data_IF_873449294654
#
_entry.id   IF_873449294654
#
_cell.length_a   1.000
_cell.length_b   1.000
_cell.length_c   1.000
_cell.angle_alpha   90.00
_cell.angle_beta   90.00
_cell.angle_gamma   90.00
#
_symmetry.space_group_name_H-M   'P 1'
#
loop_
_entity.id
_entity.type
_entity.pdbx_description
1 polymer ?
#
# COMPACT_ATOMS: atom_id res chain seq x y z
N UNK A 1 -17.38 -27.89 4.69
CA UNK A 1 -17.52 -27.47 3.58
C UNK A 1 -16.51 -26.25 3.70
N UNK A 2 -15.28 -26.35 3.41
CA UNK A 2 -14.51 -24.98 3.20
C UNK A 2 -14.52 -24.74 1.52
N UNK A 3 -14.38 -23.57 1.84
CA UNK A 3 -13.85 -22.42 0.06
C UNK A 3 -14.60 -21.99 -0.74
N UNK A 4 -15.15 -21.14 -0.31
CA UNK A 4 -15.53 -20.04 -1.37
C UNK A 4 -15.21 -18.61 -0.34
N UNK A 5 -15.18 -18.64 1.01
CA UNK A 5 -14.52 -17.48 1.50
C UNK A 5 -13.37 -16.70 1.62
N UNK A 6 -12.13 -17.77 1.34
CA UNK A 6 -11.02 -17.66 0.84
C UNK A 6 -10.43 -16.75 0.64
N UNK A 7 -10.98 -17.03 -0.88
CA UNK A 7 -10.55 -16.27 -2.59
C UNK A 7 -10.91 -14.85 -2.23
N UNK A 8 -12.05 -14.36 -1.45
CA UNK A 8 -12.34 -12.84 -1.05
C UNK A 8 -11.61 -12.25 0.09
N UNK A 9 -11.25 -12.90 1.19
CA UNK A 9 -10.95 -13.06 2.22
C UNK A 9 -9.22 -12.32 1.59
N UNK A 10 -8.66 -13.11 0.90
CA UNK A 10 -7.41 -12.87 0.92
C UNK A 10 -7.09 -11.15 -0.62
N UNK A 11 -8.13 -10.90 -1.33
CA UNK A 11 -8.27 -9.96 -1.82
C UNK A 11 -8.25 -8.72 -0.72
N UNK A 12 -9.86 -8.95 -0.05
CA UNK A 12 -9.66 -7.79 0.78
C UNK A 12 -8.33 -7.66 1.91
N UNK A 13 -7.55 -8.73 2.25
CA UNK A 13 -6.81 -8.35 3.03
C UNK A 13 -5.42 -7.79 2.27
N UNK A 14 -5.70 -7.77 0.78
CA UNK A 14 -4.67 -7.85 -0.31
C UNK A 14 -4.26 -6.22 -0.50
N UNK A 15 -6.20 -5.61 -0.52
CA UNK A 15 -6.30 -4.06 -0.37
C UNK A 15 -6.14 -3.77 0.78
N UNK A 16 -5.88 -3.99 1.99
CA UNK A 16 -6.26 -3.69 3.56
C UNK A 16 -3.94 -3.31 3.36
N UNK A 17 -3.87 -4.13 2.94
CA UNK A 17 -1.92 -4.37 2.90
C UNK A 17 -1.51 -3.21 2.08
N UNK A 18 -1.93 -3.10 0.69
CA UNK A 18 -1.74 -2.28 0.09
C UNK A 18 -2.40 -1.17 -0.21
N UNK A 19 -3.20 -0.56 0.75
CA UNK A 19 -4.06 0.97 1.42
C UNK A 19 -2.98 1.01 2.76
N UNK A 20 -2.00 0.36 3.58
CA UNK A 20 -1.48 0.03 4.62
C UNK A 20 -2.51 0.88 6.11
N UNK A 21 -3.96 -0.46 5.59
CA UNK A 21 -4.44 -0.54 7.07
C UNK A 21 -4.26 -1.57 7.88
N UNK A 22 -3.39 -2.32 7.52
CA UNK A 22 -3.25 -3.77 8.05
C UNK A 22 -2.20 -3.28 9.25
N UNK A 23 -2.85 -4.46 10.69
CA UNK A 23 -1.84 -4.27 11.45
C UNK A 23 -0.36 -4.51 11.51
N UNK A 24 0.57 -4.40 12.02
CA UNK A 24 2.27 -4.58 11.87
C UNK A 24 2.15 -6.55 12.06
N UNK A 25 1.25 -7.10 12.77
CA UNK A 25 1.21 -8.68 12.90
C UNK A 25 0.72 -8.78 11.66
N UNK A 26 -0.73 -9.03 11.39
CA UNK A 26 -1.24 -9.13 10.01
C UNK A 26 -0.83 -8.89 8.91
N UNK A 27 0.43 -7.52 8.82
CA UNK A 27 1.08 -7.78 7.41
C UNK A 27 2.32 -8.61 7.52
N UNK A 28 3.12 -9.38 8.58
CA UNK A 28 3.64 -10.14 8.33
C UNK A 28 3.28 -11.64 7.84
N UNK A 29 2.10 -11.79 8.71
CA UNK A 29 1.39 -13.24 8.10
C UNK A 29 1.08 -12.93 6.74
N UNK A 30 0.68 -12.30 6.27
CA UNK A 30 0.44 -12.13 4.85
C UNK A 30 1.40 -11.69 3.86
N UNK A 31 2.35 -11.04 4.22
CA UNK A 31 3.22 -11.04 3.69
C UNK A 31 4.45 -12.79 3.81
N UNK A 32 3.98 -13.20 4.94
CA UNK A 32 4.66 -14.61 4.35
C UNK A 32 3.53 -15.73 3.78
N UNK A 33 2.39 -15.74 3.81
CA UNK A 33 0.97 -16.47 2.84
C UNK A 33 1.50 -15.60 1.53
N UNK A 34 1.92 -14.78 0.87
CA UNK A 34 2.80 -14.50 -0.47
C UNK A 34 4.03 -14.91 -0.39
N UNK A 35 4.74 -15.17 0.22
CA UNK A 35 5.82 -15.34 0.20
C UNK A 35 5.97 -17.01 -0.38
N UNK A 36 5.23 -17.97 0.58
CA UNK A 36 4.83 -19.23 0.38
C UNK A 36 4.12 -19.69 -0.87
N UNK A 37 3.46 -18.64 -1.74
CA UNK A 37 2.25 -18.96 -2.90
C UNK A 37 2.77 -18.64 -3.77
N UNK A 38 2.99 -19.06 -5.15
CA UNK A 38 3.54 -18.21 -6.34
C UNK A 38 2.42 -17.72 -6.88
N UNK A 39 0.93 -18.03 -6.76
CA UNK A 39 -0.40 -17.54 -7.61
C UNK A 39 -0.87 -16.68 -6.35
N UNK A 40 -0.63 -15.94 -5.40
CA UNK A 40 -1.02 -15.16 -4.12
C UNK A 40 0.30 -13.73 -4.70
N UNK A 41 1.48 -13.72 -4.91
CA UNK A 41 2.29 -13.26 -5.69
C UNK A 41 2.05 -12.30 -6.70
N UNK A 42 1.22 -13.18 -7.60
CA UNK A 42 0.94 -12.76 -8.98
C UNK A 42 -0.26 -11.95 -9.43
N UNK A 43 -1.11 -12.19 -7.78
CA UNK A 43 -2.02 -11.44 -8.10
C UNK A 43 -1.65 -10.38 -7.22
N UNK A 44 -0.79 -10.42 -6.36
CA UNK A 44 -0.12 -9.14 -5.64
C UNK A 44 0.45 -7.98 -7.01
N UNK A 45 0.89 -8.63 -7.91
CA UNK A 45 1.84 -7.91 -8.77
C UNK A 45 0.78 -7.19 -9.70
N UNK A 46 -0.52 -8.31 -9.77
CA UNK A 46 -1.53 -7.80 -11.39
C UNK A 46 -2.12 -6.52 -10.27
N UNK A 47 -2.52 -6.53 -8.80
CA UNK A 47 -3.22 -5.40 -8.21
C UNK A 47 -2.17 -4.21 -8.14
N UNK A 48 -0.92 -4.05 -8.04
CA UNK A 48 -0.15 -3.03 -7.61
C UNK A 48 -0.20 -2.61 -9.37
N UNK A 49 -0.08 -2.95 -10.12
CA UNK A 49 0.25 -2.76 -11.92
C UNK A 49 -0.86 -2.21 -12.12
N UNK A 50 -2.35 -2.65 -11.74
CA UNK A 50 -3.97 -1.66 -11.84
C UNK A 50 -3.53 -0.92 -11.05
N UNK A 51 -3.29 -0.52 -10.03
CA UNK A 51 -3.51 0.46 -9.12
C UNK A 51 -2.74 1.99 -9.35
N UNK A 52 -0.94 1.31 -10.14
CA UNK A 52 -0.39 2.52 -11.07
C UNK A 52 -1.32 2.63 -12.29
N UNK A 53 -1.92 2.07 -12.77
CA UNK A 53 -2.74 2.11 -14.14
C UNK A 53 -3.42 3.62 -13.95
N UNK A 54 -4.23 3.15 -13.03
CA UNK A 54 -5.36 4.20 -12.52
C UNK A 54 -4.68 5.28 -11.94
N UNK A 55 -3.57 5.26 -11.43
CA UNK A 55 -2.98 6.61 -10.78
C UNK A 55 -2.28 7.17 -11.74
N UNK A 56 -1.36 6.68 -13.04
CA UNK A 56 -0.98 6.75 -14.17
C UNK A 56 -2.64 7.81 -14.99
N UNK A 57 -3.78 7.33 -14.88
CA UNK A 57 -4.55 7.88 -15.82
C UNK A 57 -6.01 9.03 -14.89
N UNK A 58 -5.62 8.94 -13.94
CA UNK A 58 -6.33 10.06 -13.66
C UNK A 58 -5.44 11.29 -13.37
N UNK A 59 -5.74 12.06 -13.49
CA UNK A 59 -5.23 13.70 -13.35
C UNK A 59 -5.55 14.30 -12.16
N UNK A 60 -3.98 14.04 -11.49
CA UNK A 60 -4.22 14.88 -9.84
C UNK A 60 -4.20 16.22 -9.97
N UNK A 61 -4.70 17.05 -9.21
CA UNK A 61 -4.66 18.19 -8.98
C UNK A 61 -3.11 18.64 -8.52
N UNK A 62 -2.55 19.72 -9.33
CA UNK A 62 -0.88 19.89 -9.66
C UNK A 62 -1.02 21.13 -8.20
N UNK A 63 -0.33 20.32 -7.14
CA UNK A 63 -0.13 20.97 -6.22
C UNK A 63 0.84 22.46 -6.08
N UNK A 64 0.45 23.30 -5.25
CA UNK A 64 1.50 24.24 -5.51
C UNK A 64 2.79 24.05 -5.23
N UNK A 65 4.19 24.69 -5.34
CA UNK A 65 5.22 24.72 -5.79
C UNK A 65 5.60 25.30 -4.22
N UNK A 66 5.10 25.73 -3.55
CA UNK A 66 5.26 27.24 -2.49
C UNK A 66 4.42 25.68 -1.07
N UNK A 67 3.56 25.18 -1.05
CA UNK A 67 3.07 24.11 -0.32
C UNK A 67 4.49 23.34 -0.60
N UNK A 68 4.55 22.55 -1.38
CA UNK A 68 6.06 21.20 -0.99
C UNK A 68 6.95 22.11 -0.70
N UNK A 69 7.38 23.31 -0.85
CA UNK A 69 8.63 23.86 -0.12
C UNK A 69 8.05 23.90 1.87
N UNK A 70 6.90 24.32 1.80
CA UNK A 70 6.28 24.43 3.18
C UNK A 70 6.56 22.65 3.77
N UNK A 71 5.96 21.89 3.37
CA UNK A 71 6.08 20.59 3.56
C UNK A 71 7.33 20.07 3.80
N UNK A 72 8.42 20.52 3.25
CA UNK A 72 9.74 19.91 2.87
C UNK A 72 10.37 20.23 4.16
N UNK A 73 10.30 22.11 4.54
CA UNK A 73 10.60 22.77 5.59
C UNK A 73 10.07 22.32 6.99
N UNK A 74 9.05 21.82 6.99
CA UNK A 74 8.60 21.03 8.29
C UNK A 74 9.42 20.03 8.76
N UNK A 75 9.50 19.06 7.45
CA UNK A 75 9.75 18.10 7.65
C UNK A 75 11.28 17.63 8.46
N UNK A 76 12.30 18.33 7.58
CA UNK A 76 13.32 19.05 8.17
C UNK A 76 13.65 19.58 9.92
N UNK A 77 12.49 20.34 9.86
CA UNK A 77 12.28 20.83 11.32
C UNK A 77 11.97 19.48 12.12
N UNK A 78 11.26 18.70 12.02
CA UNK A 78 10.65 18.64 12.79
C UNK A 78 12.21 16.92 13.36
N UNK A 79 12.93 16.66 12.31
CA UNK A 79 13.60 16.16 12.56
C UNK A 79 15.01 16.18 13.14
N UNK A 80 14.75 18.09 13.53
CA UNK A 80 16.08 18.46 13.88
C UNK A 80 16.32 18.85 15.27
N UNK A 81 15.18 18.55 15.89
CA UNK A 81 14.70 18.78 17.54
C UNK A 81 15.12 17.87 18.39
N UNK A 82 16.02 16.69 18.12
CA UNK A 82 16.37 15.79 19.50
C UNK A 82 17.42 16.01 19.33
N UNK A 83 18.41 16.65 19.16
CA UNK A 83 20.14 16.95 19.59
C UNK A 83 20.11 17.93 20.43
#
# INVERSE_FOLDING_TARGET
MKNFQNGQDFTTRLNLLLDNELTPEMEREMLAEIKSNKKYRELLSQEKSFREFVKSRIHRKKVSPSLVQSIKAKIHSSGSSEL
#
